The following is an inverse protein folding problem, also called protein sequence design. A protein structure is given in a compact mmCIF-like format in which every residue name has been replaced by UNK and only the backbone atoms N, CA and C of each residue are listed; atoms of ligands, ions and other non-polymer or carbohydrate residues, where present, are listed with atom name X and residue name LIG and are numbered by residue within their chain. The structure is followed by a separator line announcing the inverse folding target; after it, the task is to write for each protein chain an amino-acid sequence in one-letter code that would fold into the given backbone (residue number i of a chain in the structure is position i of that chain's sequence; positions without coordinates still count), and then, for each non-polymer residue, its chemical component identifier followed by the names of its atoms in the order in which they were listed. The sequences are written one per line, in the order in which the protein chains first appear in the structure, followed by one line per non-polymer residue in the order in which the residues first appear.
data_IF_772617179393
#
_entry.id   IF_772617179393
#
_cell.length_a   1.000
_cell.length_b   1.000
_cell.length_c   1.000
_cell.angle_alpha   90.00
_cell.angle_beta   90.00
_cell.angle_gamma   90.00
#
_symmetry.space_group_name_H-M   'P 1'
#
loop_
_entity.id
_entity.type
_entity.pdbx_description
1 polymer ?
#
# COMPACT_ATOMS: atom_id res chain seq x y z
N UNK A 1 -10.51 30.80 59.70
CA UNK A 1 -11.19 30.10 58.46
C UNK A 1 -9.62 29.18 57.75
N UNK A 2 -10.53 27.83 57.37
CA UNK A 2 -10.78 26.65 56.42
C UNK A 2 -9.15 25.60 56.45
N UNK A 3 -9.02 24.38 57.38
CA UNK A 3 -8.28 23.53 57.00
C UNK A 3 -8.92 23.16 55.85
N UNK A 4 -8.46 22.51 54.50
CA UNK A 4 -8.85 21.55 53.53
C UNK A 4 -7.97 20.65 53.76
N UNK A 5 -8.80 19.36 54.56
CA UNK A 5 -8.28 18.00 54.41
C UNK A 5 -8.71 17.88 53.05
N UNK A 6 -6.98 17.71 52.61
CA UNK A 6 -7.15 16.86 50.73
C UNK A 6 -7.51 15.29 51.71
N UNK A 7 -8.87 14.73 51.26
CA UNK A 7 -9.07 13.26 51.34
C UNK A 7 -7.99 12.62 50.03
N UNK A 8 -6.64 11.97 50.58
CA UNK A 8 -5.94 10.98 49.44
C UNK A 8 -6.82 9.71 49.74
N UNK A 9 -7.70 9.37 48.90
CA UNK A 9 -8.60 7.97 48.12
C UNK A 9 -7.51 7.58 48.07
N UNK A 10 -7.16 6.53 49.09
CA UNK A 10 -6.11 5.56 49.09
C UNK A 10 -6.97 4.32 47.70
N UNK A 11 -6.89 4.73 46.40
CA UNK A 11 -7.23 3.41 45.45
C UNK A 11 -6.53 2.42 46.06
N UNK A 12 -7.07 1.13 46.00
CA UNK A 12 -6.32 -0.44 46.49
C UNK A 12 -5.69 -0.78 45.32
N UNK A 13 -4.58 -1.21 45.64
CA UNK A 13 -3.61 -1.28 44.34
C UNK A 13 -4.45 -2.60 43.73
N UNK A 14 -5.39 -3.46 43.97
CA UNK A 14 -6.05 -4.63 42.91
C UNK A 14 -7.34 -3.60 42.16
N UNK A 15 -7.83 -2.85 42.48
CA UNK A 15 -8.63 -2.19 41.74
C UNK A 15 -7.81 -1.14 40.20
N UNK A 16 -6.53 -0.61 40.57
CA UNK A 16 -5.14 -0.36 39.38
C UNK A 16 -5.23 -1.32 38.79
N UNK A 17 -4.78 -2.70 38.77
CA UNK A 17 -4.65 -4.15 38.14
C UNK A 17 -5.51 -4.44 37.46
N UNK A 18 -7.21 -4.18 37.99
CA UNK A 18 -8.32 -4.20 37.18
C UNK A 18 -8.59 -3.45 36.13
N UNK A 19 -8.25 -2.23 36.14
CA UNK A 19 -8.75 -0.72 35.15
C UNK A 19 -7.45 -1.18 33.88
N UNK A 20 -6.48 -1.46 34.19
CA UNK A 20 -5.01 -1.63 33.42
C UNK A 20 -5.41 -2.86 32.49
N UNK A 21 -5.94 -3.68 33.27
CA UNK A 21 -6.28 -4.87 32.27
C UNK A 21 -7.72 -5.32 31.36
N UNK A 22 -7.61 -3.65 30.74
CA UNK A 22 -8.41 -4.18 29.06
C UNK A 22 -7.21 -5.42 29.27
N UNK A 23 -8.30 -6.38 29.19
CA UNK A 23 -7.39 -7.86 28.85
C UNK A 23 -7.56 -7.68 27.16
N UNK A 24 -6.50 -6.73 26.43
CA UNK A 24 -5.89 -7.03 25.26
C UNK A 24 -5.97 -8.96 24.75
N UNK A 25 -7.31 -8.91 23.71
CA UNK A 25 -7.43 -10.19 23.31
C UNK A 25 -6.34 -10.28 22.89
N UNK A 26 -5.95 -12.42 23.02
CA UNK A 26 -5.28 -12.81 22.61
C UNK A 26 -4.66 -12.58 20.91
N UNK A 27 -4.20 -12.09 20.55
CA UNK A 27 -3.54 -11.70 18.80
C UNK A 27 -3.88 -13.03 18.50
N UNK A 28 -5.10 -13.02 17.88
CA UNK A 28 -5.51 -14.58 16.62
C UNK A 28 -4.40 -15.14 15.80
N UNK A 29 -3.49 -14.42 15.21
CA UNK A 29 -2.32 -14.72 14.22
C UNK A 29 -0.70 -14.55 15.23
N UNK A 30 -0.87 -14.81 16.14
CA UNK A 30 -0.19 -14.53 17.23
C UNK A 30 0.82 -12.86 17.14
N UNK A 31 2.45 -13.44 17.72
CA UNK A 31 3.45 -12.08 17.65
C UNK A 31 3.35 -11.91 16.18
N UNK A 32 3.43 -10.27 15.93
CA UNK A 32 4.09 -10.12 14.15
C UNK A 32 5.68 -10.64 13.86
N UNK A 33 6.06 -10.76 12.59
CA UNK A 33 7.18 -11.31 12.03
C UNK A 33 7.69 -10.36 11.07
N UNK A 34 6.79 -9.63 10.35
CA UNK A 34 7.16 -8.45 9.81
C UNK A 34 8.33 -7.98 10.01
N UNK A 35 9.14 -7.34 8.97
CA UNK A 35 10.29 -6.36 9.26
C UNK A 35 9.60 -4.93 9.74
N UNK A 36 8.20 -4.66 9.03
CA UNK A 36 7.85 -3.32 9.63
C UNK A 36 6.31 -3.66 10.35
N UNK A 37 6.20 -1.91 10.63
CA UNK A 37 4.54 -2.27 11.31
C UNK A 37 4.92 -0.25 11.14
N UNK A 38 3.39 -0.52 10.83
CA UNK A 38 2.76 0.94 10.59
C UNK A 38 2.57 1.85 12.06
N UNK A 39 2.00 3.31 11.70
CA UNK A 39 1.46 3.69 12.82
C UNK A 39 -0.62 3.43 13.31
N UNK A 40 -0.99 2.44 13.10
CA UNK A 40 -1.89 1.93 13.34
C UNK A 40 -1.67 1.09 14.68
N UNK A 41 -2.12 1.04 15.42
CA UNK A 41 -2.23 0.26 16.73
C UNK A 41 -2.80 -1.03 16.61
N UNK A 42 -1.68 -2.46 16.66
CA UNK A 42 -2.38 -3.58 16.80
C UNK A 42 -3.32 -4.29 17.42
N UNK A 43 -4.32 -4.40 16.72
CA UNK A 43 -5.63 -5.76 17.77
C UNK A 43 -6.25 -4.78 18.20
N UNK A 44 -6.34 -3.94 18.24
CA UNK A 44 -6.90 -2.60 18.52
C UNK A 44 -8.62 -2.85 18.71
N UNK A 45 -9.24 -2.81 17.36
CA UNK A 45 -10.68 -3.15 17.05
C UNK A 45 -11.24 -4.51 17.40
N UNK A 46 -10.39 -5.56 17.02
CA UNK A 46 -10.59 -6.83 16.98
C UNK A 46 -9.45 -7.63 17.00
N UNK A 47 -9.48 -9.21 17.84
CA UNK A 47 -8.46 -9.86 17.82
C UNK A 47 -8.29 -10.45 16.85
N UNK A 48 -8.87 -10.43 15.62
CA UNK A 48 -8.53 -11.54 14.09
C UNK A 48 -7.72 -10.42 12.96
N UNK A 49 -7.93 -9.38 13.20
CA UNK A 49 -7.54 -7.88 12.35
C UNK A 49 -6.13 -7.43 12.83
N UNK A 50 -4.98 -7.39 12.90
CA UNK A 50 -3.98 -6.48 13.40
C UNK A 50 -4.30 -5.52 13.33
N UNK A 51 -4.23 -4.52 11.73
CA UNK A 51 -4.55 -3.32 11.86
C UNK A 51 -5.83 -3.15 11.03
N UNK A 52 -6.69 -2.40 11.79
CA UNK A 52 -7.99 -2.74 11.26
C UNK A 52 -8.27 -1.78 10.12
N UNK A 53 -8.15 -0.33 9.90
CA UNK A 53 -7.72 0.17 9.10
C UNK A 53 -7.65 0.45 7.82
N UNK A 54 -5.93 0.06 7.93
CA UNK A 54 -5.04 -0.53 7.06
C UNK A 54 -5.59 -1.71 6.27
N UNK A 55 -6.15 -2.93 6.95
CA UNK A 55 -6.77 -4.28 6.21
C UNK A 55 -8.47 -3.15 5.53
N UNK A 56 -9.00 -2.91 5.57
CA UNK A 56 -10.32 -2.14 5.44
C UNK A 56 -10.14 -1.20 4.09
N UNK A 57 -8.82 -0.42 4.49
CA UNK A 57 -8.54 0.95 3.53
C UNK A 57 -8.02 -0.37 2.13
N UNK A 58 -7.29 -1.32 2.05
CA UNK A 58 -6.74 -2.35 1.40
C UNK A 58 -7.94 -2.50 0.69
N UNK A 59 -8.83 -3.45 1.34
CA UNK A 59 -10.04 -4.22 0.28
C UNK A 59 -10.96 -2.81 -0.60
N UNK A 60 -10.74 -1.29 -0.62
CA UNK A 60 -11.05 -0.52 -0.88
C UNK A 60 -10.60 -0.94 -2.15
N UNK A 61 -9.26 -0.91 -2.88
CA UNK A 61 -8.62 -1.31 -4.22
C UNK A 61 -9.31 -2.83 -4.46
N UNK A 62 -9.87 -3.18 -3.88
CA UNK A 62 -10.31 -4.77 -4.41
C UNK A 62 -12.19 -4.39 -4.96
N UNK A 63 -12.57 -3.46 -4.23
CA UNK A 63 -13.81 -2.81 -4.22
C UNK A 63 -13.99 -2.33 -5.90
N UNK A 64 -12.65 -1.09 -5.76
CA UNK A 64 -12.77 -0.10 -7.23
C UNK A 64 -12.56 -1.22 -8.58
N UNK A 65 -11.41 -2.43 -8.04
CA UNK A 65 -10.79 -2.75 -8.91
C UNK A 65 -12.07 -3.73 -9.58
N UNK A 66 -12.92 -4.53 -8.80
CA UNK A 66 -14.07 -5.22 -9.49
C UNK A 66 -14.88 -4.18 -9.90
N UNK A 67 -15.52 -3.09 -9.49
CA UNK A 67 -16.01 -2.59 -10.00
C UNK A 67 -15.36 -2.35 -11.75
N UNK A 68 -14.08 -1.74 -11.53
CA UNK A 68 -13.81 -1.65 -12.84
C UNK A 68 -13.66 -2.43 -14.09
N UNK A 69 -13.98 -3.70 -13.58
CA UNK A 69 -14.08 -5.23 -14.53
C UNK A 69 -15.48 -5.40 -14.81
N UNK A 70 -16.39 -5.34 -13.99
CA UNK A 70 -17.71 -5.33 -13.97
C UNK A 70 -18.53 -4.14 -15.19
N UNK A 71 -18.41 -2.74 -14.96
CA UNK A 71 -18.30 -1.72 -15.56
C UNK A 71 -17.62 -0.83 -16.67
N UNK A 72 -16.34 -1.81 -16.76
CA UNK A 72 -15.45 -1.24 -17.94
C UNK A 72 -15.17 -2.04 -19.27
N UNK A 73 -15.08 -1.56 -20.36
CA UNK A 73 -14.89 -2.03 -21.65
C UNK A 73 -13.93 -3.13 -21.53
N UNK A 74 -14.11 -4.61 -22.00
CA UNK A 74 -13.22 -5.60 -21.76
C UNK A 74 -11.84 -5.37 -22.81
N UNK A 75 -11.02 -4.65 -22.22
CA UNK A 75 -9.50 -4.27 -23.11
C UNK A 75 -7.81 -5.01 -22.01
N UNK A 76 -7.12 -5.48 -22.80
CA UNK A 76 -6.58 -6.25 -22.07
C UNK A 76 -5.49 -5.80 -20.94
N UNK A 77 -5.12 -4.27 -21.49
CA UNK A 77 -4.72 -3.46 -21.23
C UNK A 77 -4.94 -3.06 -19.78
N UNK A 78 -6.55 -2.64 -19.85
CA UNK A 78 -7.61 -2.30 -18.59
C UNK A 78 -7.31 -3.46 -17.64
N UNK A 79 -7.68 -4.65 -18.20
CA UNK A 79 -7.95 -6.03 -17.16
C UNK A 79 -6.57 -6.20 -16.20
N UNK A 80 -5.54 -6.20 -17.17
CA UNK A 80 -4.08 -5.95 -16.30
C UNK A 80 -3.98 -4.92 -14.99
N UNK A 81 -4.48 -3.44 -15.42
CA UNK A 81 -4.72 -2.72 -14.57
C UNK A 81 -5.52 -2.94 -12.95
N UNK A 82 -6.76 -3.73 -14.13
CA UNK A 82 -7.56 -3.52 -12.70
C UNK A 82 -7.57 -5.18 -11.73
N UNK A 83 -7.42 -6.50 -12.67
CA UNK A 83 -6.59 -7.25 -11.68
C UNK A 83 -4.83 -7.00 -11.07
N UNK A 84 -4.29 -6.69 -11.37
CA UNK A 84 -3.14 -6.33 -10.84
C UNK A 84 -3.43 -5.20 -9.11
N UNK A 85 -4.72 -4.13 -9.68
CA UNK A 85 -5.39 -3.54 -8.65
C UNK A 85 -5.78 -4.62 -7.57
N UNK A 86 -6.77 -5.42 -7.45
CA UNK A 86 -7.16 -6.35 -7.22
C UNK A 86 -6.30 -7.03 -6.40
N UNK A 87 -5.05 -7.76 -7.21
CA UNK A 87 -3.96 -8.43 -6.77
C UNK A 87 -3.41 -7.72 -5.28
N UNK A 88 -2.56 -6.28 -5.38
CA UNK A 88 -2.46 -5.23 -4.25
C UNK A 88 -3.24 -5.52 -3.43
N UNK A 89 -4.41 -5.30 -3.38
CA UNK A 89 -5.81 -5.20 -2.36
C UNK A 89 -5.77 -5.84 -1.74
N UNK A 90 -6.04 -7.41 -2.22
CA UNK A 90 -5.85 -9.05 -1.69
C UNK A 90 -4.57 -9.20 -0.61
N UNK A 91 -3.21 -8.60 -1.58
CA UNK A 91 -1.92 -9.10 -0.54
C UNK A 91 -1.78 -8.41 0.80
N UNK A 92 -2.02 -6.80 0.29
CA UNK A 92 -2.36 -6.02 1.26
C UNK A 92 -3.43 -6.18 2.37
N UNK A 93 -4.20 -6.41 2.49
CA UNK A 93 -5.45 -6.74 3.65
C UNK A 93 -4.43 -8.23 3.96
N UNK A 94 -4.27 -8.87 3.34
CA UNK A 94 -3.61 -10.33 4.08
C UNK A 94 -2.66 -9.41 4.87
N UNK A 95 -1.50 -8.75 4.67
CA UNK A 95 -0.22 -8.54 4.87
C UNK A 95 -1.19 -7.25 6.91
N UNK A 96 -1.70 -6.35 6.52
CA UNK A 96 -2.18 -5.98 7.68
C UNK A 96 -2.95 -6.29 8.67
N UNK A 97 -4.29 -7.56 8.00
CA UNK A 97 -4.76 -8.42 9.06
C UNK A 97 -3.42 -9.68 9.85
N UNK A 98 -2.53 -9.47 9.33
CA UNK A 98 -1.38 -10.72 10.21
C UNK A 98 -0.16 -10.11 10.42
N UNK A 99 0.15 -9.22 9.98
CA UNK A 99 1.61 -8.89 10.46
C UNK A 99 2.83 -10.23 9.77
N UNK A 100 2.54 -10.71 8.64
CA UNK A 100 3.35 -11.80 8.69
C UNK A 100 4.47 -11.40 7.76
N UNK A 101 5.35 -11.90 8.13
CA UNK A 101 6.54 -12.09 7.34
C UNK A 101 6.59 -12.11 5.46
N UNK A 102 5.73 -13.32 5.39
CA UNK A 102 5.44 -14.06 3.94
C UNK A 102 4.24 -12.84 3.42
N UNK A 103 3.54 -12.71 4.00
CA UNK A 103 2.11 -11.76 3.77
C UNK A 103 2.89 -9.98 3.50
N UNK A 104 3.56 -9.81 3.74
CA UNK A 104 4.67 -8.71 4.05
C UNK A 104 5.10 -8.77 2.34
N UNK A 105 5.89 -9.64 2.48
CA UNK A 105 6.54 -10.31 0.93
C UNK A 105 5.54 -10.31 -0.02
N UNK A 106 4.39 -10.83 -0.12
CA UNK A 106 3.37 -10.97 -1.13
C UNK A 106 2.65 -9.58 -1.39
N UNK A 107 2.57 -8.78 -0.36
CA UNK A 107 2.03 -7.29 -0.62
C UNK A 107 3.38 -6.54 -1.27
N UNK A 108 4.25 -6.52 -0.99
CA UNK A 108 5.23 -5.73 -1.58
C UNK A 108 5.83 -6.81 -3.08
N UNK A 109 6.11 -8.08 -3.63
CA UNK A 109 5.46 -8.33 -5.09
C UNK A 109 4.44 -8.13 -5.61
N UNK A 110 3.45 -7.92 -4.85
CA UNK A 110 2.00 -7.49 -6.01
C UNK A 110 2.24 -5.92 -6.31
N UNK A 111 2.71 -5.38 -5.41
CA UNK A 111 3.07 -4.02 -5.76
C UNK A 111 3.87 -3.85 -7.29
N UNK A 112 5.07 -4.72 -7.12
CA UNK A 112 5.42 -4.87 -8.43
C UNK A 112 5.31 -5.34 -9.63
N UNK A 113 4.37 -6.57 -9.27
CA UNK A 113 3.30 -7.10 -10.36
C UNK A 113 2.47 -5.82 -10.85
N UNK A 114 1.97 -5.02 -10.33
CA UNK A 114 1.07 -4.32 -10.98
C UNK A 114 1.70 -3.57 -11.49
N UNK A 115 2.88 -3.01 -10.68
CA UNK A 115 3.30 -1.06 -11.14
C UNK A 115 4.55 -1.46 -12.86
N UNK A 116 4.98 -2.78 -12.43
CA UNK A 116 5.77 -2.96 -13.54
C UNK A 116 5.89 -2.83 -15.40
N UNK A 117 3.84 -3.83 -15.32
CA UNK A 117 3.62 -3.69 -16.64
C UNK A 117 2.51 -2.01 -17.09
N UNK A 118 2.52 -1.10 -15.89
CA UNK A 118 1.37 -0.35 -15.89
C UNK A 118 3.08 0.90 -16.63
N UNK A 119 4.18 0.53 -15.80
CA UNK A 119 5.23 1.71 -16.49
C UNK A 119 5.89 1.40 -17.66
N UNK A 120 5.80 0.26 -17.93
CA UNK A 120 5.90 -0.66 -19.73
C UNK A 120 5.13 0.19 -20.45
N UNK A 121 3.85 0.20 -20.07
CA UNK A 121 2.85 1.01 -20.82
C UNK A 121 3.11 2.22 -21.24
N UNK A 122 3.37 3.09 -20.02
CA UNK A 122 3.49 4.50 -20.20
C UNK A 122 4.57 4.93 -20.67
N UNK A 123 5.84 3.80 -21.05
CA UNK A 123 7.07 4.37 -21.14
C UNK A 123 6.72 4.62 -22.95
N UNK A 124 6.10 3.31 -23.48
CA UNK A 124 6.20 2.53 -24.54
C UNK A 124 5.08 2.90 -25.21
N UNK A 125 4.22 4.35 -24.58
CA UNK A 125 3.11 4.66 -25.20
C UNK A 125 3.25 5.69 -26.48
N UNK A 126 2.91 5.15 -27.76
CA UNK A 126 3.06 5.89 -29.24
C UNK A 126 4.80 5.62 -29.35
N UNK A 127 5.13 4.39 -28.92
CA UNK A 127 7.05 4.16 -29.26
C UNK A 127 6.62 3.18 -30.37
N UNK A 128 7.94 3.06 -31.26
CA UNK A 128 8.00 1.65 -32.17
C UNK A 128 8.02 0.60 -31.91
N UNK A 129 7.48 -0.46 -32.04
CA UNK A 129 7.11 -2.17 -31.84
C UNK A 129 8.62 -2.37 -31.33
N UNK A 130 10.18 -1.88 -31.73
CA UNK A 130 10.99 -2.46 -31.53
C UNK A 130 11.72 -1.58 -30.13
N UNK A 131 11.37 -0.51 -29.82
CA UNK A 131 11.08 -0.27 -28.54
C UNK A 131 10.60 -0.66 -27.67
N UNK A 132 9.03 -0.83 -28.02
CA UNK A 132 8.43 -1.31 -27.17
C UNK A 132 8.77 -2.88 -26.39
N UNK A 133 9.02 -3.75 -27.22
CA UNK A 133 9.91 -5.37 -27.32
C UNK A 133 10.97 -4.77 -26.21
N UNK A 134 12.10 -4.16 -26.47
CA UNK A 134 13.16 -4.26 -26.01
C UNK A 134 12.89 -3.34 -24.41
N UNK A 135 11.61 -2.67 -24.41
CA UNK A 135 11.71 -1.88 -22.80
C UNK A 135 10.99 -2.78 -22.16
N UNK A 136 9.86 -4.08 -22.88
CA UNK A 136 9.40 -4.91 -21.97
C UNK A 136 10.35 -6.01 -21.73
N UNK A 137 11.23 -6.59 -22.68
CA UNK A 137 12.44 -7.59 -21.81
C UNK A 137 13.38 -6.88 -20.93
N UNK A 138 13.78 -5.65 -20.99
CA UNK A 138 14.84 -4.67 -20.01
C UNK A 138 14.00 -4.98 -18.85
N UNK A 139 12.34 -4.27 -18.50
CA UNK A 139 11.59 -4.11 -17.58
C UNK A 139 11.39 -5.47 -16.82
N UNK A 140 11.07 -6.49 -17.64
CA UNK A 140 11.39 -7.98 -16.98
C UNK A 140 12.15 -8.74 -16.44
N UNK A 141 13.75 -8.49 -16.77
CA UNK A 141 14.59 -8.47 -16.88
C UNK A 141 15.12 -7.85 -15.11
N UNK A 142 14.73 -6.57 -15.06
CA UNK A 142 15.24 -6.05 -13.88
C UNK A 142 13.65 -5.99 -12.26
N UNK A 143 12.97 -6.27 -13.45
CA UNK A 143 12.10 -7.00 -12.51
C UNK A 143 12.33 -8.68 -11.54
N UNK A 144 12.93 -9.40 -12.35
CA UNK A 144 13.30 -10.62 -11.81
C UNK A 144 14.65 -10.47 -10.63
N UNK A 145 15.36 -9.90 -11.43
CA UNK A 145 16.49 -9.78 -10.48
C UNK A 145 16.25 -8.50 -9.30
N UNK A 146 15.59 -7.37 -8.82
CA UNK A 146 15.33 -6.55 -7.87
C UNK A 146 14.49 -7.57 -7.49
N UNK A 147 13.34 -8.41 -7.21
CA UNK A 147 12.75 -9.29 -6.83
C UNK A 147 12.99 -10.55 -6.18
N UNK A 148 14.09 -10.93 -7.00
CA UNK A 148 15.09 -12.10 -6.06
C UNK A 148 15.61 -11.97 -5.68
N UNK A 149 16.72 -10.73 -5.57
CA UNK A 149 17.77 -10.03 -4.37
C UNK A 149 16.73 -9.84 -3.47
N UNK A 150 15.71 -8.81 -3.33
CA UNK A 150 14.89 -8.29 -2.32
C UNK A 150 14.32 -9.31 -1.34
N UNK A 151 13.81 -10.75 -2.16
CA UNK A 151 12.96 -12.28 -1.41
C UNK A 151 15.07 -12.80 -0.51
N UNK A 152 15.79 -12.66 -1.35
CA UNK A 152 16.69 -13.59 -0.63
C UNK A 152 17.96 -12.63 0.21
N UNK A 153 18.06 -11.23 0.25
CA UNK A 153 18.52 -10.54 1.14
C UNK A 153 17.64 -10.00 2.15
N UNK A 154 16.27 -10.04 2.39
CA UNK A 154 15.54 -9.89 3.41
C UNK A 154 15.58 -8.01 3.25
N UNK A 155 16.00 -7.58 2.16
CA UNK A 155 16.01 -6.22 2.34
C UNK A 155 15.00 -5.41 1.91
N UNK A 156 14.11 -4.91 2.89
CA UNK A 156 13.26 -3.63 2.74
C UNK A 156 13.15 -2.38 2.01
N UNK A 157 14.83 -1.91 2.14
CA UNK A 157 14.84 -0.29 1.35
C UNK A 157 14.69 -0.55 -0.60
N UNK A 158 15.66 -2.17 -0.79
CA UNK A 158 15.57 -2.27 -2.17
C UNK A 158 13.89 -2.27 -2.97
N UNK A 159 12.89 -2.76 -2.05
CA UNK A 159 11.97 -2.52 -2.46
C UNK A 159 11.07 -1.42 -2.63
N UNK A 160 11.37 -0.66 -1.35
CA UNK A 160 10.26 0.95 -1.14
C UNK A 160 11.59 1.68 -2.29
N UNK A 161 12.32 1.84 -2.71
CA UNK A 161 13.36 2.80 -3.78
C UNK A 161 12.84 2.50 -4.89
N UNK A 162 13.18 1.26 -5.33
CA UNK A 162 12.64 0.96 -6.48
C UNK A 162 11.25 1.21 -7.20
N UNK A 163 10.25 0.47 -5.72
CA UNK A 163 8.92 0.69 -5.91
C UNK A 163 8.45 2.54 -6.53
N UNK A 164 9.24 3.36 -5.33
CA UNK A 164 9.23 4.17 -5.40
C UNK A 164 9.37 5.35 -6.69
N UNK A 165 10.70 4.93 -7.24
CA UNK A 165 11.25 5.55 -8.05
C UNK A 165 10.30 4.69 -9.56
N UNK A 166 9.83 3.63 -9.56
CA UNK A 166 8.49 3.15 -11.05
C UNK A 166 7.17 4.44 -10.72
N UNK A 167 6.67 4.49 -9.21
CA UNK A 167 5.61 5.56 -9.39
C UNK A 167 6.19 6.93 -9.96
N UNK A 168 7.19 7.45 -9.18
CA UNK A 168 7.76 8.60 -9.87
C UNK A 168 7.55 8.68 -11.33
N UNK A 169 8.23 7.75 -12.31
CA UNK A 169 8.52 7.49 -13.49
C UNK A 169 7.23 7.72 -13.98
N UNK A 170 6.15 6.75 -13.51
CA UNK A 170 4.94 6.71 -14.01
C UNK A 170 3.85 7.28 -13.58
N UNK A 171 3.96 8.52 -12.55
CA UNK A 171 3.37 9.58 -12.33
C UNK A 171 4.00 10.95 -13.12
N UNK A 172 5.06 11.40 -13.54
CA UNK A 172 6.01 12.16 -14.25
C UNK A 172 5.23 11.89 -16.18
N UNK A 173 5.23 10.56 -16.08
CA UNK A 173 4.90 10.07 -17.74
C UNK A 173 3.40 10.49 -17.89
N UNK A 174 2.86 10.55 -17.08
CA UNK A 174 0.88 10.44 -16.89
C UNK A 174 1.20 11.64 -16.72
N UNK A 175 1.88 12.57 -16.39
CA UNK A 175 1.72 14.33 -16.05
C UNK A 175 1.66 14.76 -17.62
N UNK A 176 2.59 14.27 -18.43
CA UNK A 176 3.09 14.93 -19.65
C UNK A 176 2.40 14.11 -21.07
N UNK A 177 1.60 13.00 -20.79
CA UNK A 177 0.90 12.50 -22.01
C UNK A 177 -0.79 13.39 -21.17
N UNK A 178 -1.19 13.88 -20.45
CA UNK A 178 -2.52 14.10 -19.84
C UNK A 178 -2.37 15.16 -21.09
N UNK A 179 -1.99 16.11 -21.33
CA UNK A 179 -1.91 17.57 -22.43
C UNK A 179 -2.29 17.02 -23.93
N UNK A 180 -1.52 15.89 -24.09
CA UNK A 180 -1.72 15.53 -25.22
C UNK A 180 -2.98 14.79 -25.88
N UNK A 181 -3.67 13.75 -24.39
CA UNK A 181 -4.55 12.90 -25.04
C UNK A 181 -5.93 13.63 -24.37
N UNK A 182 -5.70 14.39 -23.84
CA UNK A 182 -7.11 14.96 -23.25
C UNK A 182 -7.62 16.76 -23.99
N UNK A 183 -8.17 16.68 -24.96
CA UNK A 183 -8.39 17.60 -25.82
C UNK A 183 -9.53 18.48 -25.02
N UNK A 184 -10.36 18.39 -24.38
CA UNK A 184 -11.25 19.01 -23.45
C UNK A 184 -10.29 19.86 -22.52
N UNK A 185 -10.37 21.28 -21.93
CA UNK A 185 -9.50 21.64 -21.70
C UNK A 185 -9.77 21.21 -19.84
N UNK A 186 -11.26 21.33 -19.47
CA UNK A 186 -12.19 21.36 -18.44
C UNK A 186 -11.73 19.80 -17.45
N UNK A 187 -11.72 18.81 -18.39
CA UNK A 187 -11.22 17.28 -17.99
C UNK A 187 -9.81 17.13 -17.68
N UNK A 188 -9.26 18.04 -19.07
CA UNK A 188 -7.59 18.07 -18.29
C UNK A 188 -7.41 18.34 -17.07
N UNK A 189 -7.97 19.80 -16.87
CA UNK A 189 -7.61 20.49 -15.22
C UNK A 189 -8.19 19.57 -14.35
N UNK A 190 -9.32 18.64 -14.35
CA UNK A 190 -9.57 18.04 -13.54
C UNK A 190 -8.70 16.90 -13.10
N UNK A 191 -8.30 15.96 -13.89
CA UNK A 191 -6.97 15.09 -14.11
C UNK A 191 -5.84 15.55 -13.76
N UNK A 192 -5.37 16.37 -14.18
CA UNK A 192 -4.50 17.14 -13.48
C UNK A 192 -4.16 17.22 -12.01
N UNK A 193 -5.56 17.80 -11.66
CA UNK A 193 -5.81 18.42 -9.83
C UNK A 193 -5.17 16.89 -9.28
N UNK A 194 -5.90 15.52 -9.47
CA UNK A 194 -6.10 14.44 -9.28
C UNK A 194 -4.98 13.75 -9.39
N UNK A 195 -4.16 14.16 -10.24
CA UNK A 195 -2.68 13.58 -10.27
C UNK A 195 -1.78 14.25 -9.43
N UNK A 196 -1.64 15.52 -9.29
CA UNK A 196 -0.77 15.85 -8.34
C UNK A 196 -1.25 15.88 -6.92
N UNK A 197 -2.35 15.98 -6.57
CA UNK A 197 -3.29 15.58 -4.99
C UNK A 197 -2.26 14.19 -4.87
N UNK A 198 -2.64 13.38 -5.61
CA UNK A 198 -2.44 11.54 -5.47
C UNK A 198 -0.72 11.48 -5.79
N UNK A 199 -0.23 12.34 -6.44
CA UNK A 199 1.33 12.31 -6.14
C UNK A 199 2.25 13.01 -4.57
N UNK A 200 0.99 13.95 -3.93
CA UNK A 200 1.65 14.55 -2.71
C UNK A 200 1.34 14.14 -1.66
N UNK A 201 0.24 12.94 -1.43
CA UNK A 201 0.15 11.92 -0.46
C UNK A 201 0.71 11.02 -0.61
N UNK A 202 1.61 10.60 -1.55
CA UNK A 202 2.29 9.30 -1.52
C UNK A 202 3.62 10.35 -0.94
N UNK A 203 4.36 11.43 -0.22
CA UNK A 203 4.97 12.10 0.48
C UNK A 203 5.21 11.63 1.40
N UNK A 204 4.40 11.65 2.23
CA UNK A 204 3.53 12.09 3.45
C UNK A 204 3.58 10.65 4.65
N UNK A 205 3.77 9.69 4.57
CA UNK A 205 3.80 8.07 5.21
C UNK A 205 4.43 8.07 6.16
N UNK A 206 4.78 8.11 7.45
CA UNK A 206 5.45 7.88 8.33
C UNK A 206 5.86 5.97 8.14
N UNK A 207 6.64 5.69 8.33
CA UNK A 207 7.15 4.04 8.34
C UNK A 207 7.69 4.24 9.71
N UNK A 208 8.12 3.26 10.39
CA UNK A 208 8.48 2.66 11.77
C UNK A 208 8.99 1.50 11.61
N UNK A 209 10.41 0.61 12.02
CA UNK A 209 10.93 -0.37 11.95
C UNK A 209 10.03 -0.82 12.92
N UNK A 210 9.87 -2.22 12.77
CA UNK A 210 9.54 -2.95 13.74
C UNK A 210 10.60 -3.87 14.57
N UNK A 211 10.27 -3.83 15.75
CA UNK A 211 11.16 -3.77 17.01
C UNK A 211 12.13 -5.24 16.99
#
# INVERSE_FOLDING_TARGET
MLRLHRHQIRLNPSLHNSAMNVQRAKPFWGAPTSNLNFCEEDYLVTRYIAEFINTLSSLVYVAYGIYGLAHGRRNGSRLVSYCGLIGVGVCSAGYHMTLKYHTQMSDELSMHLLSTPLLHRVLTFNKSERYTKTAGVVLFVLFTVVMAAHMLMDEFLLHATTFGFAVYMIATRVMKLIPQQVPDPQTRSNIKKIARFGTSTFTGTPLKMAP
#
